data_IF_916860157671
#
_entry.id   IF_916860157671
#
_cell.length_a   1.000
_cell.length_b   1.000
_cell.length_c   1.000
_cell.angle_alpha   90.00
_cell.angle_beta   90.00
_cell.angle_gamma   90.00
#
_symmetry.space_group_name_H-M   'P 1'
#
loop_
_entity.id
_entity.type
_entity.pdbx_description
1 polymer ?
#
# COMPACT_ATOMS: atom_id res chain seq x y z
N UNK A 1 0.63 -14.95 16.25
CA UNK A 1 0.31 -14.19 16.74
C UNK A 1 1.31 -13.39 16.14
N UNK A 2 0.53 -12.18 16.06
CA UNK A 2 1.25 -11.17 15.09
C UNK A 2 2.26 -9.85 15.34
N UNK A 3 3.01 -9.69 14.82
CA UNK A 3 4.56 -8.37 14.93
C UNK A 3 3.71 -7.11 15.75
N UNK A 4 2.28 -6.63 15.19
CA UNK A 4 1.69 -5.90 15.96
C UNK A 4 1.06 -5.65 17.50
N UNK A 5 1.14 -7.21 18.00
CA UNK A 5 0.76 -7.17 19.53
C UNK A 5 2.08 -7.17 20.49
N UNK A 6 2.96 -7.09 19.60
CA UNK A 6 4.76 -6.99 20.74
C UNK A 6 5.11 -5.54 20.65
N UNK A 7 5.10 -4.52 19.82
CA UNK A 7 4.99 -3.27 19.58
C UNK A 7 4.11 -2.66 20.38
N UNK A 8 2.87 -2.90 20.69
CA UNK A 8 1.75 -2.42 21.72
C UNK A 8 2.21 -2.88 23.09
N UNK A 9 2.71 -4.06 23.74
CA UNK A 9 3.47 -4.35 24.40
C UNK A 9 4.34 -3.73 25.21
N UNK A 10 5.98 -3.37 24.42
CA UNK A 10 6.95 -2.33 24.54
C UNK A 10 6.19 -1.16 24.77
N UNK A 11 5.62 -0.17 23.54
CA UNK A 11 5.18 0.93 23.95
C UNK A 11 4.58 0.98 25.34
N UNK A 12 3.87 0.36 26.05
CA UNK A 12 3.51 0.26 27.43
C UNK A 12 4.54 0.40 28.23
N UNK A 13 5.43 -0.19 28.24
CA UNK A 13 6.66 -0.37 29.55
C UNK A 13 7.92 0.83 29.06
N UNK A 14 7.87 1.06 27.75
CA UNK A 14 8.88 1.83 27.56
C UNK A 14 7.88 3.53 26.67
N UNK A 15 8.38 4.69 27.26
CA UNK A 15 8.07 6.06 27.24
C UNK A 15 8.62 6.60 25.83
N UNK A 16 9.75 6.23 25.53
CA UNK A 16 10.57 6.52 24.46
C UNK A 16 10.36 5.47 23.00
N UNK A 17 10.25 4.17 23.16
CA UNK A 17 9.46 3.52 22.09
C UNK A 17 8.46 3.41 21.84
N UNK A 18 6.92 4.10 22.63
CA UNK A 18 6.01 4.64 22.39
C UNK A 18 5.80 5.78 21.43
N UNK A 19 6.60 6.69 21.72
CA UNK A 19 6.64 7.95 21.18
C UNK A 19 7.05 7.36 19.42
N UNK A 20 8.00 6.73 19.44
CA UNK A 20 8.80 5.72 18.14
C UNK A 20 7.85 5.30 17.54
N UNK A 21 7.01 4.23 17.62
CA UNK A 21 5.69 3.51 17.64
C UNK A 21 4.78 4.06 16.88
N UNK A 22 4.26 5.22 17.60
CA UNK A 22 3.43 6.39 17.53
C UNK A 22 3.31 7.09 16.23
N UNK A 23 4.80 7.31 15.97
CA UNK A 23 5.27 8.10 14.78
C UNK A 23 5.14 7.56 13.52
N UNK A 24 5.87 5.94 13.90
CA UNK A 24 5.94 5.16 12.91
C UNK A 24 4.49 4.72 12.37
N UNK A 25 3.67 4.49 13.22
CA UNK A 25 2.11 4.44 13.04
C UNK A 25 1.15 5.08 12.21
N UNK A 26 1.94 6.63 12.18
CA UNK A 26 1.35 7.83 11.80
C UNK A 26 1.65 7.49 10.26
N UNK A 27 2.66 7.83 10.07
CA UNK A 27 3.58 7.99 8.84
C UNK A 27 3.37 6.55 8.17
N UNK A 28 2.54 5.43 8.16
CA UNK A 28 2.59 4.42 7.79
C UNK A 28 1.60 4.72 6.98
N UNK A 29 0.29 5.08 8.13
CA UNK A 29 -0.75 5.09 7.94
C UNK A 29 -1.20 6.02 6.61
N UNK A 30 -0.40 7.30 7.08
CA UNK A 30 -0.46 8.28 5.64
C UNK A 30 -0.01 7.81 4.60
N UNK A 31 0.91 6.96 4.46
CA UNK A 31 1.85 6.39 3.02
C UNK A 31 0.50 5.65 2.99
N UNK A 32 -0.10 5.09 3.46
CA UNK A 32 -1.46 4.12 2.79
C UNK A 32 -2.44 4.60 2.15
N UNK A 33 -3.09 5.64 2.88
CA UNK A 33 -3.87 6.70 2.42
C UNK A 33 -3.65 7.19 1.39
N UNK A 34 -2.18 7.97 1.67
CA UNK A 34 -2.36 8.71 0.12
C UNK A 34 -2.26 7.86 -1.41
N UNK A 35 -1.55 6.56 -0.94
CA UNK A 35 -1.49 5.89 -1.96
C UNK A 35 -2.79 5.44 -2.84
N UNK A 36 -3.96 4.82 -1.59
CA UNK A 36 -4.79 4.79 -2.10
C UNK A 36 -5.57 5.79 -2.65
N UNK A 37 -5.86 7.07 -2.19
CA UNK A 37 -6.27 8.36 -2.78
C UNK A 37 -5.49 8.49 -4.18
N UNK A 38 -4.35 8.21 -4.54
CA UNK A 38 -3.95 7.78 -5.67
C UNK A 38 -4.57 7.02 -6.59
N UNK A 39 -4.98 5.94 -6.36
CA UNK A 39 -5.17 5.05 -6.62
C UNK A 39 -6.77 4.91 -7.35
N UNK A 40 -7.33 5.86 -6.63
CA UNK A 40 -8.84 6.23 -6.68
C UNK A 40 -8.46 6.91 -7.64
N UNK A 41 -8.05 8.69 -7.43
CA UNK A 41 -7.93 9.76 -8.49
C UNK A 41 -7.22 8.92 -10.01
N UNK A 42 -6.35 8.07 -9.99
CA UNK A 42 -5.82 7.20 -10.97
C UNK A 42 -7.01 6.80 -11.95
N UNK A 43 -8.00 5.98 -11.42
CA UNK A 43 -9.46 5.29 -11.69
C UNK A 43 -10.08 6.45 -12.38
N UNK A 44 -10.45 7.20 -11.70
CA UNK A 44 -11.54 8.22 -12.36
C UNK A 44 -10.92 9.29 -13.62
N UNK A 45 -9.29 9.01 -13.78
CA UNK A 45 -9.11 9.63 -14.89
C UNK A 45 -8.87 8.87 -15.61
N UNK A 46 -8.89 7.58 -15.64
CA UNK A 46 -9.01 6.24 -16.95
C UNK A 46 -10.32 6.36 -17.33
N UNK A 47 -11.50 6.48 -16.49
CA UNK A 47 -12.56 6.59 -16.68
C UNK A 47 -12.97 7.66 -17.64
N UNK A 48 -12.58 9.22 -17.13
CA UNK A 48 -12.46 10.00 -17.73
C UNK A 48 -12.09 9.93 -19.60
N UNK A 49 -10.91 9.34 -19.20
CA UNK A 49 -10.19 9.38 -20.65
C UNK A 49 -10.74 8.24 -21.69
N UNK A 50 -11.03 7.15 -21.25
CA UNK A 50 -12.05 6.56 -21.78
C UNK A 50 -13.61 6.83 -22.61
N UNK A 51 -14.25 7.25 -21.49
CA UNK A 51 -15.65 8.08 -22.04
C UNK A 51 -15.10 9.04 -22.74
N UNK A 52 -13.68 9.97 -22.54
CA UNK A 52 -13.48 10.66 -24.13
C UNK A 52 -13.28 9.93 -25.52
N UNK A 53 -12.33 8.92 -25.21
CA UNK A 53 -12.03 7.78 -26.42
C UNK A 53 -13.04 7.48 -27.08
N UNK A 54 -14.38 6.84 -26.53
CA UNK A 54 -15.32 6.56 -26.84
C UNK A 54 -16.27 8.01 -27.17
N UNK A 55 -16.41 8.68 -27.00
CA UNK A 55 -17.90 9.72 -27.02
C UNK A 55 -16.93 11.08 -27.33
N UNK A 56 -15.63 11.62 -27.68
CA UNK A 56 -15.29 12.58 -28.06
C UNK A 56 -14.36 12.52 -29.24
N UNK A 57 -14.32 13.76 -30.32
CA UNK A 57 -13.56 13.54 -31.26
C UNK A 57 -12.74 15.32 -31.86
N UNK A 58 -11.96 15.12 -32.13
CA UNK A 58 -11.08 16.13 -32.57
C UNK A 58 -11.60 16.83 -33.97
N UNK A 59 -11.67 18.37 -33.55
CA UNK A 59 -11.94 19.31 -34.75
C UNK A 59 -11.10 19.15 -35.85
N UNK A 60 -11.27 18.97 -36.94
CA UNK A 60 -10.38 18.98 -38.67
C UNK A 60 -9.54 19.98 -38.55
N UNK A 61 -10.04 21.55 -38.19
CA UNK A 61 -9.42 22.66 -38.12
C UNK A 61 -8.21 23.16 -37.12
N UNK A 62 -8.85 22.63 -35.73
CA UNK A 62 -7.92 23.40 -34.75
C UNK A 62 -7.79 22.21 -33.76
N UNK A 63 -7.76 20.77 -34.22
CA UNK A 63 -7.99 20.08 -33.15
C UNK A 63 -8.46 20.21 -31.44
N UNK A 64 -9.51 20.97 -31.44
CA UNK A 64 -9.95 21.11 -30.21
C UNK A 64 -10.69 20.00 -30.21
N UNK A 65 -10.83 19.06 -28.49
CA UNK A 65 -11.57 18.11 -28.55
C UNK A 65 -13.02 18.36 -28.63
N UNK A 66 -14.17 17.61 -29.03
CA UNK A 66 -16.09 18.30 -29.09
C UNK A 66 -16.19 16.92 -28.75
N UNK A 67 -17.54 17.21 -27.99
CA UNK A 67 -18.55 15.92 -27.67
C UNK A 67 -19.52 15.67 -28.58
N UNK A 68 -19.59 14.47 -28.64
CA UNK A 68 -21.22 14.95 -29.29
C UNK A 68 -22.51 14.55 -27.88
N UNK A 69 -23.51 15.38 -27.64
CA UNK A 69 -24.41 15.35 -26.42
C UNK A 69 -25.29 14.76 -27.31
N UNK A 70 -26.28 15.16 -28.43
CA UNK A 70 -27.36 14.51 -29.54
C UNK A 70 -27.22 15.59 -30.61
N UNK A 71 -27.93 15.15 -31.11
CA UNK A 71 -28.11 15.69 -33.06
C UNK A 71 -27.55 15.49 -34.16
N UNK A 72 -27.29 16.28 -35.03
CA UNK A 72 -26.61 15.58 -36.80
C UNK A 72 -25.11 15.59 -36.92
N UNK A 73 -24.99 15.12 -37.95
CA UNK A 73 -23.58 14.85 -38.09
C UNK A 73 -22.93 15.91 -38.63
N UNK A 74 -23.39 16.89 -39.10
CA UNK A 74 -22.98 18.34 -39.03
C UNK A 74 -22.92 19.49 -37.71
N UNK A 75 -21.43 19.21 -37.24
CA UNK A 75 -21.48 20.11 -36.38
C UNK A 75 -20.35 21.55 -36.17
N UNK A 76 -20.82 22.36 -35.73
CA UNK A 76 -20.08 23.59 -35.82
C UNK A 76 -19.28 23.84 -34.60
N UNK A 77 -17.75 23.92 -34.81
CA UNK A 77 -16.45 23.67 -33.47
C UNK A 77 -16.78 25.28 -32.70
N UNK A 78 -16.95 25.18 -31.31
CA UNK A 78 -17.29 26.25 -30.54
C UNK A 78 -18.66 26.86 -30.39
N UNK A 79 -19.90 26.78 -31.11
CA UNK A 79 -20.83 27.17 -30.66
C UNK A 79 -21.85 26.07 -30.89
N UNK A 80 -23.08 25.99 -29.83
CA UNK A 80 -24.32 25.53 -29.55
C UNK A 80 -24.80 25.83 -30.91
N UNK A 81 -26.06 25.13 -31.87
CA UNK A 81 -26.98 25.66 -32.66
C UNK A 81 -27.98 26.28 -32.45
N UNK A 82 -28.84 26.20 -30.88
CA UNK A 82 -29.39 26.94 -30.25
C UNK A 82 -28.42 28.19 -29.32
N UNK A 83 -28.32 29.30 -29.89
CA UNK A 83 -27.22 29.98 -29.29
C UNK A 83 -27.40 29.95 -27.57
N UNK A 84 -26.33 30.36 -26.82
CA UNK A 84 -26.34 30.32 -25.32
C UNK A 84 -24.81 29.93 -24.67
N UNK A 85 -23.93 29.17 -25.30
CA UNK A 85 -22.59 28.85 -24.86
C UNK A 85 -21.85 28.97 -26.00
N UNK A 86 -21.21 30.40 -26.20
CA UNK A 86 -19.51 30.58 -26.93
C UNK A 86 -19.10 29.97 -26.26
N UNK A 87 -18.19 28.43 -26.40
CA UNK A 87 -17.11 28.45 -26.48
C UNK A 87 -15.47 28.51 -26.84
N UNK A 88 -14.31 28.21 -26.53
CA UNK A 88 -13.41 28.57 -27.15
C UNK A 88 -13.21 27.32 -28.35
N UNK A 89 -13.61 27.57 -29.57
CA UNK A 89 -13.46 26.87 -31.08
C UNK A 89 -13.19 27.74 -32.37
N UNK A 90 -12.65 27.29 -33.11
CA UNK A 90 -12.14 28.17 -34.68
C UNK A 90 -13.77 28.29 -35.28
N UNK A 91 -15.37 28.24 -35.11
CA UNK A 91 -16.39 28.46 -35.48
C UNK A 91 -16.48 27.41 -36.79
N UNK A 92 -15.60 26.54 -37.52
CA UNK A 92 -15.58 25.84 -38.69
C UNK A 92 -16.60 24.67 -38.79
N UNK A 93 -17.38 24.49 -39.56
CA UNK A 93 -18.07 23.36 -39.63
C UNK A 93 -17.44 22.19 -40.08
N UNK A 94 -17.95 20.96 -39.35
CA UNK A 94 -17.22 19.41 -40.14
C UNK A 94 -18.08 18.56 -39.98
N UNK A 95 -17.90 17.47 -40.28
CA UNK A 95 -18.69 16.29 -40.30
C UNK A 95 -18.26 15.17 -38.72
N UNK A 96 -18.97 15.12 -38.12
CA UNK A 96 -18.64 14.20 -36.78
C UNK A 96 -17.77 13.12 -37.20
N UNK A 97 -18.45 12.49 -38.12
CA UNK A 97 -18.48 11.20 -38.35
C UNK A 97 -16.89 10.75 -38.79
N UNK A 98 -16.71 11.74 -40.10
CA UNK A 98 -15.13 11.76 -40.34
C UNK A 98 -13.87 12.63 -39.17
N UNK A 99 -14.58 13.70 -38.61
CA UNK A 99 -13.61 13.68 -37.71
C UNK A 99 -12.69 12.73 -36.65
N UNK A 100 -11.34 12.84 -36.56
CA UNK A 100 -10.75 12.11 -36.06
C UNK A 100 -10.99 11.44 -34.48
N UNK A 101 -11.28 10.59 -33.28
CA UNK A 101 -10.79 10.36 -32.64
C UNK A 101 -10.43 10.68 -31.73
N UNK A 102 -10.79 11.04 -30.08
CA UNK A 102 -10.02 11.36 -29.12
C UNK A 102 -9.26 10.02 -28.89
N UNK A 103 -7.32 10.54 -28.48
CA UNK A 103 -6.45 9.45 -28.08
C UNK A 103 -6.48 10.23 -26.88
N UNK A 104 -6.10 8.94 -25.92
CA UNK A 104 -6.46 9.28 -24.48
C UNK A 104 -4.41 9.12 -24.51
N UNK A 105 -4.55 10.87 -23.39
CA UNK A 105 -2.68 10.85 -22.65
C UNK A 105 -2.37 10.15 -21.54
N UNK A 106 -3.17 9.08 -20.69
CA UNK A 106 -2.57 8.62 -19.48
C UNK A 106 -1.57 7.04 -20.11
N UNK A 107 -0.01 7.59 -20.28
CA UNK A 107 0.56 6.98 -20.44
C UNK A 107 1.31 6.25 -19.31
N UNK A 108 1.14 6.98 -18.17
CA UNK A 108 2.02 6.56 -16.66
C UNK A 108 1.48 6.16 -16.08
N UNK A 109 1.54 5.04 -15.13
CA UNK A 109 0.83 4.55 -13.86
C UNK A 109 0.76 6.04 -12.61
N UNK A 110 0.57 5.71 -11.44
CA UNK A 110 0.10 6.76 -10.29
C UNK A 110 1.67 6.30 -9.73
N UNK A 111 2.24 7.39 -9.71
CA UNK A 111 3.06 7.10 -8.57
C UNK A 111 3.09 7.45 -7.29
N UNK A 112 3.14 5.90 -6.82
CA UNK A 112 3.17 5.38 -5.43
C UNK A 112 4.42 5.96 -4.32
N UNK A 113 4.10 6.62 -3.06
CA UNK A 113 5.30 6.53 -2.15
C UNK A 113 5.35 5.36 -1.79
N UNK A 114 7.01 5.07 -1.65
CA UNK A 114 7.48 3.87 -1.42
C UNK A 114 7.12 3.58 0.54
N UNK A 115 7.10 3.00 1.00
CA UNK A 115 6.80 2.68 2.54
C UNK A 115 7.85 1.73 2.99
N UNK A 116 9.23 2.51 2.80
CA UNK A 116 10.74 2.26 3.36
C UNK A 116 10.68 3.12 4.31
N UNK A 117 9.92 2.90 5.24
CA UNK A 117 9.87 3.96 7.14
C UNK A 117 11.08 2.19 7.68
N UNK A 118 11.65 3.41 8.30
CA UNK A 118 13.02 2.70 9.68
C UNK A 118 11.81 2.28 10.13
N UNK A 119 11.75 0.64 10.71
CA UNK A 119 11.11 0.30 11.83
C UNK A 119 11.53 1.38 13.41
N UNK A 120 11.03 0.82 14.59
CA UNK A 120 11.41 1.32 15.54
C UNK A 120 12.49 1.11 16.56
N UNK A 121 13.35 -0.31 15.94
CA UNK A 121 13.92 -1.15 16.12
C UNK A 121 15.47 -0.73 16.55
N UNK A 122 15.50 0.32 16.74
CA UNK A 122 16.92 0.82 17.05
C UNK A 122 17.51 1.21 18.67
N UNK A 123 16.61 0.63 19.25
CA UNK A 123 16.76 1.06 20.86
C UNK A 123 17.01 0.10 21.44
N UNK A 124 18.52 0.02 22.65
CA UNK A 124 18.60 -1.34 22.93
C UNK A 124 17.90 -2.57 23.38
N UNK A 125 17.71 -3.56 22.64
CA UNK A 125 17.67 -4.70 22.67
C UNK A 125 17.42 -5.29 24.07
N UNK A 126 16.76 -5.81 24.82
CA UNK A 126 16.69 -6.91 26.27
C UNK A 126 17.85 -7.36 25.54
N UNK A 127 18.90 -7.58 26.29
CA UNK A 127 19.36 -9.07 25.96
C UNK A 127 19.15 -10.21 27.14
N UNK A 128 19.12 -11.68 27.17
CA UNK A 128 18.65 -12.18 27.82
C UNK A 128 20.07 -13.24 28.04
N UNK A 129 21.25 -12.02 29.25
CA UNK A 129 22.19 -13.18 29.81
C UNK A 129 22.21 -14.47 29.66
N UNK A 130 23.44 -15.20 28.69
CA UNK A 130 22.78 -16.89 28.73
C UNK A 130 21.88 -17.64 28.41
N UNK A 131 20.95 -16.89 27.43
CA UNK A 131 20.39 -17.36 26.97
C UNK A 131 20.89 -17.56 25.34
N UNK A 132 20.69 -18.66 24.63
CA UNK A 132 20.77 -18.57 23.29
C UNK A 132 20.14 -18.64 22.18
N UNK A 133 20.14 -18.55 21.11
CA UNK A 133 18.30 -19.10 19.95
C UNK A 133 18.87 -20.37 19.52
N UNK A 134 18.15 -20.88 20.20
CA UNK A 134 18.10 -22.37 19.07
C UNK A 134 18.68 -22.25 17.22
N UNK A 135 18.44 -21.52 16.46
CA UNK A 135 18.16 -20.85 15.36
C UNK A 135 19.62 -20.25 14.84
N UNK A 136 19.86 -19.48 15.78
CA UNK A 136 21.01 -18.66 15.07
C UNK A 136 22.48 -19.05 16.14
N UNK A 137 21.63 -19.07 17.34
CA UNK A 137 23.24 -19.78 18.51
C UNK A 137 23.78 -18.30 18.99
N UNK A 138 23.33 -17.01 18.60
CA UNK A 138 23.67 -16.08 19.27
C UNK A 138 22.41 -15.56 20.68
N UNK A 139 23.28 -14.96 21.88
CA UNK A 139 22.18 -14.36 22.50
C UNK A 139 21.11 -13.81 22.06
N UNK A 140 20.04 -14.44 22.65
CA UNK A 140 18.88 -13.63 22.77
C UNK A 140 18.55 -11.99 22.78
N UNK A 141 18.52 -11.11 22.09
CA UNK A 141 18.10 -10.06 21.97
C UNK A 141 16.48 -9.51 21.75
N UNK A 142 16.04 -9.00 22.29
CA UNK A 142 14.92 -8.28 22.53
C UNK A 142 13.90 -9.31 23.20
N UNK A 143 12.79 -9.72 22.46
CA UNK A 143 11.77 -10.92 22.98
C UNK A 143 12.52 -12.09 23.03
N UNK A 144 12.61 -12.83 24.09
CA UNK A 144 12.35 -14.07 24.22
C UNK A 144 11.00 -14.95 24.12
N UNK A 145 11.54 -16.12 22.65
CA UNK A 145 10.14 -16.68 22.42
C UNK A 145 10.51 -18.01 23.52
N UNK A 146 9.45 -18.75 24.27
CA UNK A 146 9.65 -19.95 25.10
C UNK A 146 8.92 -20.75 24.64
N UNK A 147 8.68 -22.28 23.74
CA UNK A 147 7.98 -22.72 23.30
C UNK A 147 7.41 -23.85 24.30
N UNK A 148 5.93 -23.50 24.91
CA UNK A 148 5.50 -24.36 25.95
C UNK A 148 5.34 -25.33 26.12
N UNK A 149 5.14 -26.25 24.38
CA UNK A 149 5.30 -27.60 24.43
C UNK A 149 6.82 -28.54 24.33
N UNK A 150 7.71 -27.53 23.78
CA UNK A 150 8.98 -28.29 23.64
C UNK A 150 9.77 -27.55 24.74
N UNK A 151 10.65 -29.10 25.34
CA UNK A 151 11.28 -28.74 26.26
C UNK A 151 12.60 -27.62 25.46
N UNK A 152 12.75 -27.07 26.38
CA UNK A 152 14.35 -25.70 25.93
C UNK A 152 14.32 -25.36 24.80
N UNK A 153 12.92 -25.18 24.06
CA UNK A 153 12.99 -24.49 22.26
C UNK A 153 12.87 -22.99 22.62
N UNK A 154 14.26 -22.03 22.39
CA UNK A 154 13.68 -20.53 22.73
C UNK A 154 14.64 -19.89 20.88
N UNK A 155 13.63 -18.98 21.04
CA UNK A 155 13.80 -18.09 19.48
C UNK A 155 14.37 -16.62 20.46
N UNK A 156 15.38 -16.11 19.50
CA UNK A 156 14.89 -14.97 19.32
C UNK A 156 14.12 -13.96 18.16
N UNK A 157 14.20 -12.22 18.38
CA UNK A 157 13.01 -11.98 17.75
C UNK A 157 13.30 -11.98 16.63
N UNK A 158 14.52 -11.59 15.82
CA UNK A 158 15.00 -11.90 14.67
C UNK A 158 14.46 -13.68 13.91
N UNK A 159 14.60 -14.71 14.46
CA UNK A 159 14.93 -16.04 14.32
C UNK A 159 12.99 -16.03 14.57
N UNK A 160 12.48 -15.63 15.12
CA UNK A 160 10.77 -16.12 15.21
C UNK A 160 10.27 -16.89 14.49
N UNK A 161 9.67 -15.70 13.56
CA UNK A 161 8.84 -15.62 12.15
C UNK A 161 9.48 -16.51 11.28
N UNK A 162 11.15 -17.02 10.88
CA UNK A 162 10.94 -18.35 10.46
C UNK A 162 11.16 -19.63 11.07
N UNK A 163 11.43 -19.71 12.19
CA UNK A 163 11.71 -20.87 13.17
C UNK A 163 10.19 -20.93 13.58
N UNK A 164 9.47 -20.01 14.03
CA UNK A 164 7.93 -20.84 14.28
C UNK A 164 7.25 -21.66 13.15
N UNK A 165 7.73 -20.99 11.89
CA UNK A 165 6.84 -21.54 10.20
C UNK A 165 7.99 -23.01 10.37
N UNK A 166 9.02 -23.36 10.76
CA UNK A 166 10.19 -24.76 10.39
C UNK A 166 9.46 -25.01 11.92
N UNK A 167 9.30 -24.91 13.05
CA UNK A 167 8.69 -25.86 14.12
C UNK A 167 7.67 -26.14 13.84
N UNK A 168 6.47 -25.56 13.93
CA UNK A 168 5.07 -25.94 13.41
C UNK A 168 5.28 -26.52 12.32
N UNK A 169 5.43 -26.79 11.38
CA UNK A 169 6.07 -27.79 10.61
C UNK A 169 6.80 -29.12 10.49
N UNK A 170 7.48 -28.94 11.58
CA UNK A 170 8.69 -30.16 11.78
C UNK A 170 7.45 -31.31 12.96
N UNK A 171 7.38 -32.15 11.55
CA UNK A 171 6.79 -33.60 11.50
C UNK A 171 8.01 -34.44 12.28
N UNK A 172 8.15 -34.25 13.36
CA UNK A 172 8.85 -36.19 13.79
C UNK A 172 7.20 -36.26 15.37
N UNK A 173 6.59 -37.90 14.32
CA UNK A 173 5.48 -38.45 15.32
C UNK A 173 4.16 -36.89 15.49
N UNK A 174 3.31 -37.58 14.17
CA UNK A 174 1.84 -37.32 13.89
C UNK A 174 0.79 -36.67 14.50
N UNK A 175 1.07 -35.53 15.38
CA UNK A 175 -0.44 -34.64 15.14
C UNK A 175 0.52 -32.72 14.89
N UNK A 176 -0.05 -31.98 14.16
CA UNK A 176 0.38 -31.20 13.97
C UNK A 176 -0.92 -30.25 15.06
N UNK A 177 0.62 -30.22 16.11
CA UNK A 177 0.12 -29.85 16.96
C UNK A 177 0.56 -27.71 17.20
N UNK A 178 -0.58 -27.02 17.09
CA UNK A 178 -0.20 -25.81 17.10
C UNK A 178 0.13 -25.21 18.56
N UNK A 179 1.99 -25.32 18.55
CA UNK A 179 2.92 -24.51 19.60
C UNK A 179 2.68 -23.33 19.66
N UNK A 180 2.46 -23.17 21.09
CA UNK A 180 2.25 -21.98 21.65
C UNK A 180 3.84 -21.49 22.52
N UNK A 181 3.92 -19.95 21.95
CA UNK A 181 5.20 -19.81 22.48
C UNK A 181 4.98 -18.64 24.08
N UNK A 182 5.42 -19.11 24.93
CA UNK A 182 5.62 -17.55 25.80
C UNK A 182 6.44 -16.62 25.30
N UNK A 183 6.13 -15.68 25.90
CA UNK A 183 7.34 -14.11 25.13
C UNK A 183 7.68 -13.09 26.23
N UNK A 184 8.66 -13.21 26.28
CA UNK A 184 9.63 -12.83 27.58
C UNK A 184 10.14 -11.69 27.11
N UNK A 185 9.65 -10.42 27.77
CA UNK A 185 10.44 -9.08 27.15
C UNK A 185 11.07 -8.58 28.37
N UNK A 186 11.41 -8.72 29.49
CA UNK A 186 12.23 -8.24 30.19
C UNK A 186 13.70 -9.05 30.40
N UNK A 187 14.64 -9.03 30.95
CA UNK A 187 15.49 -9.28 31.29
C UNK A 187 15.57 -10.12 33.15
N UNK A 188 15.00 -11.51 33.08
CA UNK A 188 14.88 -11.92 34.50
C UNK A 188 16.42 -11.75 34.93
N UNK A 189 16.47 -10.70 36.37
CA UNK A 189 17.42 -10.68 37.01
C UNK A 189 17.83 -11.68 37.98
#
# INVERSE_FOLDING_TARGET
>A
MERGNYWQARAQQDANFRAQFEDYERQKTANIQRNQELAQRYTELLADENFKAQNCRLCPHCQRVVQRLEGCDSMVCGRNYHGGDQQSGCGQSFQWSRALPYAPIANTGPQQVANNLAAPEQQKLVVHQGVQCDTCHNEVQGIRFDCVHCASLIFCEKCEQRSTLEHSNAIRDQQKQQHVFQLISQALN
#
